data_IF_745532198393
#
_entry.id   IF_745532198393
#
_cell.length_a   1.000
_cell.length_b   1.000
_cell.length_c   1.000
_cell.angle_alpha   90.00
_cell.angle_beta   90.00
_cell.angle_gamma   90.00
#
_symmetry.space_group_name_H-M   'P 1'
#
loop_
_entity.id
_entity.type
_entity.pdbx_description
1 polymer ?
#
# COMPACT_ATOMS: atom_id res chain seq x y z
N UNK A 1 -19.92 -27.74 8.85
CA UNK A 1 -19.53 -29.32 9.41
C UNK A 1 -20.04 -29.26 10.57
N UNK A 2 -21.50 -29.64 11.21
CA UNK A 2 -21.82 -29.67 12.54
C UNK A 2 -20.89 -30.81 13.64
N UNK A 3 -20.55 -30.37 14.57
CA UNK A 3 -19.47 -31.04 15.54
C UNK A 3 -20.81 -32.05 15.86
N UNK A 4 -20.41 -32.85 15.83
CA UNK A 4 -20.78 -33.98 16.95
C UNK A 4 -20.00 -34.43 17.74
N UNK A 5 -20.91 -33.27 18.77
CA UNK A 5 -20.18 -33.67 20.24
C UNK A 5 -20.81 -35.33 20.66
N UNK A 6 -19.92 -36.09 21.22
CA UNK A 6 -20.27 -37.89 21.44
C UNK A 6 -20.47 -37.19 23.16
N UNK A 7 -22.05 -36.75 23.63
CA UNK A 7 -22.12 -37.02 25.11
C UNK A 7 -22.15 -38.60 25.17
N UNK A 8 -21.47 -39.10 26.19
CA UNK A 8 -21.72 -40.54 26.52
C UNK A 8 -22.82 -41.11 27.38
N UNK A 9 -23.57 -39.47 27.44
CA UNK A 9 -25.37 -40.13 28.25
C UNK A 9 -26.06 -40.61 27.22
N UNK A 10 -26.72 -41.74 26.60
CA UNK A 10 -27.75 -42.93 25.87
C UNK A 10 -28.91 -42.18 26.10
N UNK A 11 -29.24 -40.85 25.80
CA UNK A 11 -30.71 -39.95 26.18
C UNK A 11 -30.68 -39.24 24.94
N UNK A 12 -30.96 -40.01 24.32
CA UNK A 12 -31.56 -39.47 22.43
C UNK A 12 -32.66 -38.53 22.56
N UNK A 13 -32.46 -37.23 22.98
CA UNK A 13 -33.21 -36.39 22.91
C UNK A 13 -32.84 -35.98 21.67
N UNK A 14 -32.99 -35.98 20.21
CA UNK A 14 -32.86 -35.84 19.17
C UNK A 14 -34.15 -34.78 18.56
N UNK A 15 -33.66 -33.56 19.23
CA UNK A 15 -34.55 -32.52 19.01
C UNK A 15 -33.99 -32.34 17.52
N UNK A 16 -34.19 -32.40 16.56
CA UNK A 16 -33.30 -32.13 14.79
C UNK A 16 -34.27 -31.15 14.25
N UNK A 17 -34.20 -29.60 14.97
CA UNK A 17 -34.05 -28.86 14.43
C UNK A 17 -32.92 -28.51 13.08
N UNK A 18 -33.56 -29.83 12.07
CA UNK A 18 -32.79 -29.71 10.89
C UNK A 18 -32.71 -28.54 9.99
N UNK A 19 -32.73 -27.18 10.37
CA UNK A 19 -32.76 -26.06 10.13
C UNK A 19 -31.30 -25.57 10.27
N UNK A 20 -30.58 -25.20 9.17
CA UNK A 20 -29.57 -24.47 9.44
C UNK A 20 -29.77 -23.23 9.94
N UNK A 21 -28.93 -23.34 11.09
CA UNK A 21 -29.10 -22.35 12.38
C UNK A 21 -28.25 -21.15 11.55
N UNK A 22 -28.83 -19.94 11.26
CA UNK A 22 -29.08 -18.35 10.43
C UNK A 22 -27.32 -18.15 11.50
N UNK A 23 -27.86 -17.98 12.62
CA UNK A 23 -26.90 -17.48 13.53
C UNK A 23 -25.97 -18.92 14.18
N UNK A 24 -24.90 -18.86 14.11
CA UNK A 24 -23.82 -19.79 14.86
C UNK A 24 -24.02 -18.96 16.37
N UNK A 25 -23.73 -20.28 17.77
CA UNK A 25 -24.30 -20.55 18.47
C UNK A 25 -22.77 -19.88 18.95
N UNK A 26 -22.96 -18.90 20.24
CA UNK A 26 -21.46 -18.70 20.87
C UNK A 26 -20.67 -19.43 21.63
N UNK A 27 -19.61 -19.47 20.73
CA UNK A 27 -18.32 -20.00 22.32
C UNK A 27 -17.87 -19.32 23.33
N UNK A 28 -18.57 -19.25 24.48
CA UNK A 28 -18.48 -18.97 25.87
C UNK A 28 -17.17 -19.34 26.26
N UNK A 29 -17.24 -20.55 26.31
CA UNK A 29 -15.62 -21.56 26.80
C UNK A 29 -14.45 -20.97 26.51
N UNK A 30 -14.03 -20.24 25.10
CA UNK A 30 -12.67 -19.92 24.42
C UNK A 30 -12.97 -18.58 24.45
N UNK A 31 -14.11 -17.66 24.77
CA UNK A 31 -14.30 -16.02 23.69
C UNK A 31 -14.13 -15.93 22.26
N UNK A 32 -13.83 -17.08 21.66
CA UNK A 32 -13.87 -17.23 20.48
C UNK A 32 -14.95 -16.38 19.64
N UNK A 33 -15.78 -16.84 20.12
CA UNK A 33 -17.46 -16.19 19.72
C UNK A 33 -18.05 -15.60 20.73
N UNK A 34 -17.80 -14.69 21.02
CA UNK A 34 -18.75 -13.78 21.78
C UNK A 34 -19.81 -12.15 21.65
N UNK A 35 -20.70 -12.30 21.73
CA UNK A 35 -21.58 -10.79 21.39
C UNK A 35 -20.80 -9.91 22.23
N UNK A 36 -20.23 -10.09 23.51
CA UNK A 36 -19.85 -9.55 24.33
C UNK A 36 -18.62 -8.59 24.02
N UNK A 37 -18.18 -7.62 24.72
CA UNK A 37 -17.00 -6.79 24.23
C UNK A 37 -15.79 -7.90 24.92
N UNK A 38 -15.22 -8.33 23.85
CA UNK A 38 -13.75 -8.98 24.17
C UNK A 38 -12.84 -8.04 23.40
N UNK A 39 -11.78 -8.01 24.24
CA UNK A 39 -10.50 -7.01 24.00
C UNK A 39 -9.18 -7.88 23.50
N UNK A 40 -9.20 -8.94 23.20
CA UNK A 40 -8.46 -9.76 22.96
C UNK A 40 -7.80 -10.11 21.39
N UNK A 41 -8.95 -9.81 20.83
CA UNK A 41 -8.63 -9.60 19.06
C UNK A 41 -8.27 -8.03 18.73
N UNK A 42 -8.23 -7.25 19.42
CA UNK A 42 -8.61 -5.64 19.21
C UNK A 42 -7.31 -5.21 18.21
N UNK A 43 -5.95 -5.54 18.63
CA UNK A 43 -5.08 -5.21 17.72
C UNK A 43 -5.15 -5.32 16.38
N UNK A 44 -5.46 -6.68 16.44
CA UNK A 44 -5.76 -7.63 14.88
C UNK A 44 -6.90 -7.06 14.47
N UNK A 45 -8.13 -6.88 14.92
CA UNK A 45 -9.33 -6.29 13.95
C UNK A 45 -8.75 -4.70 13.93
N UNK A 46 -8.24 -3.82 14.63
CA UNK A 46 -8.05 -2.29 14.80
C UNK A 46 -6.78 -2.58 13.45
N UNK A 47 -5.82 -3.59 13.44
CA UNK A 47 -5.16 -3.43 12.18
C UNK A 47 -5.07 -3.41 10.82
N UNK A 48 -6.73 -3.66 10.96
CA UNK A 48 -7.39 -4.52 9.67
C UNK A 48 -7.93 -3.41 9.10
N UNK A 49 -8.35 -2.86 10.07
CA UNK A 49 -9.32 -1.72 9.84
C UNK A 49 -8.71 -0.59 9.41
N UNK A 50 -7.53 -0.69 9.96
CA UNK A 50 -6.82 0.60 9.71
C UNK A 50 -6.39 0.49 8.08
N UNK A 51 -5.62 -0.64 7.81
CA UNK A 51 -5.09 -1.28 6.48
C UNK A 51 -6.28 -1.00 5.55
N UNK A 52 -7.50 -1.83 5.94
CA UNK A 52 -8.43 -1.51 5.13
C UNK A 52 -8.87 0.00 4.26
N UNK A 53 -8.83 0.88 5.25
CA UNK A 53 -8.84 2.09 5.16
C UNK A 53 -7.63 3.05 4.67
N UNK A 54 -6.98 2.16 4.47
CA UNK A 54 -5.71 2.83 4.13
C UNK A 54 -5.49 3.89 2.82
N UNK A 55 -5.97 4.82 2.25
CA UNK A 55 -5.49 5.42 1.23
C UNK A 55 -5.09 6.92 0.90
N UNK A 56 -4.51 7.32 2.60
CA UNK A 56 -4.02 8.87 2.61
C UNK A 56 -2.76 9.00 1.80
N UNK A 57 -2.29 7.95 0.79
CA UNK A 57 -0.99 7.82 0.57
C UNK A 57 -1.06 8.42 -1.04
N UNK A 58 -2.74 8.10 -1.52
CA UNK A 58 -2.97 8.93 -2.82
C UNK A 58 -4.16 9.83 -2.84
N UNK A 59 -4.43 10.21 -1.60
CA UNK A 59 -4.88 11.49 -1.83
C UNK A 59 -4.73 12.84 -2.53
N UNK A 60 -3.26 13.39 -2.01
CA UNK A 60 -2.92 14.26 -3.17
C UNK A 60 -2.54 13.83 -4.47
N UNK A 61 -2.63 12.68 -5.12
CA UNK A 61 -3.01 12.31 -6.19
C UNK A 61 -3.98 12.11 -7.13
N UNK A 62 -5.20 11.77 -6.12
CA UNK A 62 -6.76 12.05 -6.25
C UNK A 62 -7.50 13.32 -5.87
N UNK A 63 -6.83 14.12 -5.28
CA UNK A 63 -7.36 15.45 -5.40
C UNK A 63 -6.38 16.70 -6.45
N UNK A 64 -5.39 16.02 -7.44
CA UNK A 64 -5.46 16.75 -8.29
C UNK A 64 -5.86 17.19 -9.57
N UNK A 65 -6.88 16.77 -10.15
CA UNK A 65 -7.49 16.40 -11.00
C UNK A 65 -8.81 17.79 -10.96
N UNK A 66 -9.13 18.00 -9.86
CA UNK A 66 -10.15 18.80 -9.24
C UNK A 66 -10.03 20.45 -9.86
N UNK A 67 -10.43 21.06 -10.38
CA UNK A 67 -10.33 22.54 -10.99
C UNK A 67 -10.61 23.44 -9.77
N UNK A 68 -9.96 24.25 -9.53
CA UNK A 68 -10.21 25.55 -8.74
C UNK A 68 -9.83 25.47 -7.58
N UNK A 69 -9.25 26.24 -6.48
CA UNK A 69 -9.20 26.06 -4.99
C UNK A 69 -10.66 26.21 -4.18
N UNK A 70 -11.41 26.45 -4.94
CA UNK A 70 -12.82 27.04 -4.16
C UNK A 70 -13.73 25.30 -3.99
N UNK A 71 -13.61 25.07 -4.88
CA UNK A 71 -14.37 23.33 -5.18
C UNK A 71 -13.82 22.29 -4.19
N UNK A 72 -12.48 22.36 -4.38
CA UNK A 72 -11.53 21.11 -3.36
C UNK A 72 -11.82 21.50 -1.86
N UNK A 73 -12.42 23.05 -1.44
CA UNK A 73 -12.44 23.19 0.00
C UNK A 73 -14.20 22.35 0.24
N UNK A 74 -14.82 22.23 -0.63
CA UNK A 74 -16.09 21.98 -0.26
C UNK A 74 -16.67 20.82 -0.60
N UNK A 75 -15.85 20.03 -2.15
CA UNK A 75 -16.22 19.15 -2.23
C UNK A 75 -15.27 17.47 -1.59
N UNK A 76 -14.20 18.01 -1.19
CA UNK A 76 -12.63 17.18 -0.93
C UNK A 76 -13.23 16.44 0.44
N UNK A 77 -14.03 17.31 1.38
CA UNK A 77 -14.33 16.70 2.62
C UNK A 77 -15.37 15.52 2.61
N UNK A 78 -16.20 16.20 1.47
CA UNK A 78 -17.60 15.71 1.29
C UNK A 78 -17.36 13.97 0.73
N UNK A 79 -16.59 14.00 -0.58
CA UNK A 79 -16.33 13.00 -1.46
C UNK A 79 -15.23 12.11 -0.62
N UNK A 80 -14.22 12.25 0.68
CA UNK A 80 -13.77 11.67 0.77
C UNK A 80 -14.49 10.93 2.15
N UNK A 81 -14.82 11.87 2.63
CA UNK A 81 -15.86 11.46 3.73
C UNK A 81 -17.06 10.52 3.52
N UNK A 82 -17.76 10.29 2.29
CA UNK A 82 -18.67 9.54 1.43
C UNK A 82 -18.12 8.71 1.34
N UNK A 83 -17.01 7.94 0.76
CA UNK A 83 -15.66 7.14 0.60
C UNK A 83 -15.88 6.44 1.62
N UNK A 84 -15.13 6.79 2.77
CA UNK A 84 -15.00 6.30 4.09
C UNK A 84 -16.26 5.72 4.62
N UNK A 85 -16.93 6.55 4.75
CA UNK A 85 -18.32 6.06 5.34
C UNK A 85 -19.37 4.25 4.72
N UNK A 86 -18.82 4.79 2.88
CA UNK A 86 -19.73 3.91 2.37
C UNK A 86 -18.75 1.94 2.15
N UNK A 87 -17.65 2.28 2.21
CA UNK A 87 -16.69 1.36 2.54
C UNK A 87 -16.96 0.72 3.96
N UNK A 88 -16.87 1.66 5.05
CA UNK A 88 -16.84 1.01 6.25
C UNK A 88 -18.22 0.41 6.31
N UNK A 89 -19.31 0.85 6.15
CA UNK A 89 -20.38 0.44 6.12
C UNK A 89 -20.92 -1.17 5.27
N UNK A 90 -20.04 -1.10 4.06
CA UNK A 90 -19.67 -2.72 3.32
C UNK A 90 -18.00 -3.66 4.49
N UNK A 91 -17.78 -2.95 4.64
CA UNK A 91 -16.95 -4.17 5.40
C UNK A 91 -17.60 -4.37 6.92
N UNK A 92 -18.45 -3.37 7.07
CA UNK A 92 -19.25 -3.99 8.30
C UNK A 92 -20.55 -5.19 8.43
N UNK A 93 -21.22 -4.86 6.87
CA UNK A 93 -22.16 -5.23 6.93
C UNK A 93 -21.44 -6.90 6.24
N UNK A 94 -20.39 -7.21 5.83
CA UNK A 94 -19.73 -7.99 5.28
C UNK A 94 -18.87 -9.04 6.31
N UNK A 95 -18.65 -7.89 7.23
CA UNK A 95 -17.50 -8.41 8.43
C UNK A 95 -18.76 -9.50 9.67
N UNK A 96 -20.12 -8.59 9.94
CA UNK A 96 -20.93 -8.62 10.42
C UNK A 96 -21.52 -10.33 10.23
N UNK A 97 -22.24 -10.32 8.94
CA UNK A 97 -22.78 -11.03 8.22
C UNK A 97 -21.82 -12.75 7.82
N UNK A 98 -20.47 -12.55 7.76
CA UNK A 98 -19.61 -13.66 7.62
C UNK A 98 -19.42 -14.33 9.18
N UNK A 99 -19.32 -13.21 10.25
CA UNK A 99 -19.01 -13.39 11.41
C UNK A 99 -20.49 -14.53 12.01
N UNK A 100 -21.50 -13.65 11.85
CA UNK A 100 -22.70 -14.13 12.31
C UNK A 100 -23.26 -15.65 11.32
N UNK A 101 -22.93 -15.85 9.82
CA UNK A 101 -23.01 -17.46 9.57
C UNK A 101 -22.29 -18.34 10.13
N UNK A 102 -20.55 -17.79 10.22
CA UNK A 102 -19.92 -19.09 10.12
C UNK A 102 -19.39 -18.94 11.66
N UNK A 103 -19.80 -18.05 12.31
CA UNK A 103 -19.39 -18.54 13.84
C UNK A 103 -18.00 -18.34 14.41
N UNK A 104 -17.71 -19.28 15.25
CA UNK A 104 -16.21 -19.51 15.44
C UNK A 104 -15.74 -20.23 14.57
N UNK A 105 -16.27 -20.93 13.88
CA UNK A 105 -15.43 -21.75 12.35
C UNK A 105 -14.97 -20.46 11.64
N UNK A 106 -15.29 -19.23 11.60
CA UNK A 106 -14.56 -18.12 10.35
C UNK A 106 -12.81 -18.38 10.70
N UNK A 107 -12.44 -18.48 9.60
CA UNK A 107 -10.76 -18.18 9.46
C UNK A 107 -10.67 -17.01 9.29
N UNK A 108 -9.33 -16.40 9.68
CA UNK A 108 -8.57 -15.25 8.98
C UNK A 108 -8.69 -14.64 7.80
N UNK A 109 -9.15 -15.28 6.61
CA UNK A 109 -10.01 -14.82 5.50
C UNK A 109 -10.81 -15.73 5.13
N UNK A 110 -12.13 -14.77 5.20
CA UNK A 110 -13.18 -15.48 5.22
C UNK A 110 -13.58 -16.35 3.50
N UNK A 111 -12.89 -15.75 2.90
CA UNK A 111 -13.29 -16.23 1.47
C UNK A 111 -12.54 -17.82 1.34
N UNK A 112 -11.61 -18.51 2.17
CA UNK A 112 -11.19 -19.47 2.52
C UNK A 112 -12.25 -20.85 3.24
N UNK A 113 -13.03 -20.02 4.07
CA UNK A 113 -14.84 -20.86 4.47
C UNK A 113 -15.66 -21.28 3.18
N UNK A 114 -15.06 -20.79 1.90
CA UNK A 114 -15.65 -20.65 0.63
C UNK A 114 -15.04 -22.33 -0.43
N UNK A 115 -13.97 -22.45 0.45
CA UNK A 115 -13.16 -23.65 -0.70
C UNK A 115 -12.96 -25.49 -0.16
N UNK A 116 -14.04 -25.49 0.60
CA UNK A 116 -14.57 -26.90 1.64
C UNK A 116 -15.60 -27.52 0.98
N UNK A 117 -16.07 -27.77 -0.44
CA UNK A 117 -17.31 -28.10 -1.24
C UNK A 117 -18.60 -27.36 -0.46
N UNK A 118 -18.17 -26.28 -0.11
CA UNK A 118 -19.40 -25.13 0.14
C UNK A 118 -20.59 -25.16 -0.56
N UNK A 119 -21.90 -25.84 0.29
CA UNK A 119 -22.74 -25.84 -0.90
C UNK A 119 -24.37 -24.84 -0.56
N UNK A 120 -23.66 -24.05 0.23
CA UNK A 120 -24.73 -22.76 0.71
C UNK A 120 -25.39 -23.45 1.66
N UNK A 121 -25.77 -24.80 2.15
CA UNK A 121 -26.85 -25.12 3.05
C UNK A 121 -27.49 -26.24 2.07
N UNK A 122 -27.09 -26.02 1.06
CA UNK A 122 -27.84 -27.48 -0.42
C UNK A 122 -27.43 -28.83 0.00
N UNK A 123 -28.54 -29.65 0.26
CA UNK A 123 -27.96 -31.18 0.72
C UNK A 123 -27.85 -31.84 -0.58
N UNK A 124 -26.32 -31.70 -0.53
CA UNK A 124 -25.56 -32.75 -2.61
C UNK A 124 -26.59 -34.62 -2.71
N UNK A 125 -27.32 -34.98 -1.68
CA UNK A 125 -28.11 -36.30 -2.19
C UNK A 125 -29.39 -35.50 -2.57
N UNK A 126 -30.38 -34.66 -2.29
CA UNK A 126 -31.31 -34.11 -2.74
C UNK A 126 -31.02 -33.30 -3.72
N UNK A 127 -30.04 -32.36 -3.96
CA UNK A 127 -30.17 -31.24 -4.85
C UNK A 127 -29.30 -31.65 -6.64
N UNK A 128 -30.50 -31.35 -7.42
CA UNK A 128 -29.82 -31.56 -8.63
C UNK A 128 -28.69 -31.43 -8.89
N UNK A 129 -27.60 -31.95 -9.81
CA UNK A 129 -26.00 -31.84 -9.76
C UNK A 129 -25.63 -30.74 -10.59
N UNK A 130 -26.73 -30.22 -11.15
CA UNK A 130 -26.24 -29.01 -11.61
C UNK A 130 -26.18 -27.39 -11.19
N UNK A 131 -27.16 -27.73 -10.52
CA UNK A 131 -27.21 -26.89 -9.35
C UNK A 131 -26.27 -27.04 -8.15
N UNK A 132 -25.98 -28.03 -7.90
CA UNK A 132 -24.51 -28.48 -6.98
C UNK A 132 -22.98 -27.59 -7.79
N UNK A 133 -23.13 -28.14 -9.06
CA UNK A 133 -21.77 -27.62 -9.71
C UNK A 133 -21.79 -25.95 -10.44
N UNK A 134 -23.37 -25.49 -10.15
CA UNK A 134 -23.27 -23.57 -10.07
C UNK A 134 -22.43 -23.25 -8.75
N UNK A 135 -23.04 -23.54 -7.64
CA UNK A 135 -23.06 -23.64 -6.53
C UNK A 135 -21.11 -23.56 -5.92
N UNK A 136 -20.65 -24.99 -6.68
CA UNK A 136 -19.11 -25.10 -6.76
C UNK A 136 -18.57 -24.13 -7.36
N UNK A 137 -18.82 -23.95 -8.82
CA UNK A 137 -18.11 -22.80 -9.39
C UNK A 137 -18.30 -21.34 -8.61
N UNK A 138 -19.61 -21.07 -7.90
CA UNK A 138 -19.75 -19.87 -7.27
C UNK A 138 -18.97 -19.55 -6.29
N UNK A 139 -18.32 -20.72 -5.20
CA UNK A 139 -17.53 -20.88 -4.41
C UNK A 139 -16.06 -20.72 -4.64
N UNK A 140 -15.79 -21.44 -6.26
CA UNK A 140 -14.80 -21.43 -6.73
C UNK A 140 -14.33 -19.53 -7.10
N UNK A 141 -15.12 -19.17 -7.96
CA UNK A 141 -14.90 -17.44 -7.80
C UNK A 141 -14.66 -17.14 -6.61
N UNK A 142 -15.29 -17.20 -5.97
CA UNK A 142 -15.12 -16.51 -4.36
C UNK A 142 -13.82 -16.65 -3.53
N UNK A 143 -12.95 -18.04 -4.04
CA UNK A 143 -11.74 -18.43 -3.17
C UNK A 143 -10.61 -17.78 -4.45
N UNK A 144 -10.84 -17.86 -5.72
CA UNK A 144 -10.00 -17.14 -6.37
C UNK A 144 -9.86 -15.70 -6.78
N UNK A 145 -11.09 -15.28 -6.80
CA UNK A 145 -10.88 -13.64 -7.31
C UNK A 145 -9.99 -12.61 -6.30
N UNK A 146 -9.96 -13.10 -5.28
CA UNK A 146 -8.76 -12.43 -4.20
C UNK A 146 -7.00 -12.79 -5.01
N UNK A 147 -7.28 -13.77 -5.36
CA UNK A 147 -5.68 -13.97 -5.92
C UNK A 147 -5.28 -13.10 -7.16
N UNK A 148 -6.64 -13.37 -7.80
CA UNK A 148 -6.08 -12.65 -9.00
C UNK A 148 -6.57 -11.32 -9.37
N UNK A 149 -7.09 -11.01 -8.22
CA UNK A 149 -7.32 -9.39 -8.04
C UNK A 149 -5.78 -8.72 -7.52
N UNK A 150 -5.00 -9.42 -6.73
CA UNK A 150 -3.62 -9.41 -6.30
C UNK A 150 -2.82 -9.54 -7.19
N UNK A 151 -3.03 -10.53 -8.17
CA UNK A 151 -1.50 -10.83 -9.04
C UNK A 151 -1.63 -9.35 -9.80
N UNK A 152 -2.76 -8.89 -10.23
CA UNK A 152 -2.86 -7.55 -11.08
C UNK A 152 -2.69 -6.41 -10.80
N UNK A 153 -3.03 -6.34 -9.46
CA UNK A 153 -2.13 -5.11 -8.61
C UNK A 153 -1.24 -4.77 -8.32
N UNK A 154 -0.22 -6.08 -8.06
CA UNK A 154 1.21 -6.53 -7.69
C UNK A 154 2.37 -6.04 -8.50
N UNK A 155 2.01 -5.73 -9.75
CA UNK A 155 2.97 -4.92 -10.69
C UNK A 155 2.67 -3.40 -10.60
N UNK A 156 1.85 -3.27 -10.15
CA UNK A 156 1.56 -1.49 -9.79
C UNK A 156 1.61 -0.87 -8.72
N UNK A 157 1.69 -1.68 -7.50
CA UNK A 157 2.59 -1.51 -6.25
C UNK A 157 4.17 -1.57 -6.41
N UNK A 158 4.50 -2.58 -7.03
CA UNK A 158 5.98 -2.57 -7.08
C UNK A 158 6.60 -1.42 -7.90
N UNK A 159 6.10 -0.88 -8.84
CA UNK A 159 6.29 0.09 -10.17
C UNK A 159 6.18 1.53 -9.05
N UNK A 160 4.66 1.82 -8.50
CA UNK A 160 5.21 2.77 -7.37
C UNK A 160 6.04 2.80 -6.42
N UNK A 161 6.40 1.57 -5.74
CA UNK A 161 7.55 1.82 -4.60
C UNK A 161 8.39 1.75 -5.51
N UNK A 162 8.92 1.45 -6.02
CA UNK A 162 9.92 1.15 -6.83
C UNK A 162 10.48 2.73 -7.08
N UNK A 163 9.64 3.52 -7.98
CA UNK A 163 9.88 4.84 -8.21
C UNK A 163 9.72 6.11 -7.45
N UNK A 164 9.09 5.42 -5.92
CA UNK A 164 9.59 6.53 -4.62
C UNK A 164 10.62 6.23 -3.92
N UNK A 165 11.20 5.10 -4.14
CA UNK A 165 12.85 4.33 -3.68
C UNK A 165 13.62 5.18 -4.95
N UNK A 166 13.49 5.06 -5.86
CA UNK A 166 14.61 6.09 -6.72
C UNK A 166 14.25 7.38 -6.26
N UNK A 167 13.39 8.11 -6.44
CA UNK A 167 12.91 9.62 -6.30
C UNK A 167 14.07 9.70 -4.62
N UNK A 168 13.99 8.88 -3.58
CA UNK A 168 14.54 9.07 -2.15
C UNK A 168 16.18 8.38 -2.64
N UNK A 169 16.47 8.21 -3.56
CA UNK A 169 18.39 7.23 -3.85
C UNK A 169 18.82 8.42 -3.69
N UNK A 170 19.87 8.64 -3.43
CA UNK A 170 21.29 9.59 -3.44
C UNK A 170 21.25 9.96 -5.01
N UNK A 171 21.32 10.94 -5.53
CA UNK A 171 21.88 11.24 -7.35
C UNK A 171 23.26 10.75 -6.97
N UNK A 172 23.85 10.12 -6.17
CA UNK A 172 25.17 9.31 -6.86
C UNK A 172 25.08 7.68 -7.13
N UNK A 173 23.40 7.37 -6.86
CA UNK A 173 23.56 6.11 -7.06
C UNK A 173 23.20 5.99 -8.75
N UNK A 174 22.37 7.01 -9.87
CA UNK A 174 22.07 7.02 -11.31
C UNK A 174 23.73 7.44 -11.59
N UNK A 175 24.34 8.19 -10.98
CA UNK A 175 25.65 8.34 -11.68
C UNK A 175 26.82 6.91 -11.34
N UNK A 176 26.65 6.54 -10.44
CA UNK A 176 27.55 5.08 -10.45
C UNK A 176 27.05 4.33 -11.16
N UNK A 177 25.79 3.88 -11.23
CA UNK A 177 25.20 3.27 -12.72
C UNK A 177 25.59 3.79 -13.77
N UNK A 178 25.65 4.97 -14.25
CA UNK A 178 26.36 5.34 -15.62
C UNK A 178 27.74 5.06 -15.66
N UNK A 179 28.94 5.38 -14.78
CA UNK A 179 30.15 5.21 -14.65
C UNK A 179 30.67 3.87 -14.73
N UNK A 180 29.98 2.85 -14.28
CA UNK A 180 29.85 1.40 -14.32
C UNK A 180 29.69 0.78 -15.73
N UNK A 181 28.40 1.42 -16.54
CA UNK A 181 28.07 1.16 -18.06
C UNK A 181 29.66 1.81 -18.71
N UNK A 182 29.92 2.76 -18.23
CA UNK A 182 30.75 3.46 -19.31
C UNK A 182 32.12 2.56 -19.27
N UNK A 183 32.58 2.18 -17.92
CA UNK A 183 33.87 1.15 -17.35
C UNK A 183 33.53 -0.19 -18.32
N UNK A 184 32.52 -0.40 -18.16
CA UNK A 184 31.81 -1.86 -19.25
C UNK A 184 31.95 -2.09 -20.80
N UNK A 185 31.50 -0.75 -21.07
CA UNK A 185 31.97 -0.54 -22.67
C UNK A 185 33.41 -0.28 -22.94
N UNK A 186 34.00 0.12 -22.02
CA UNK A 186 35.53 0.62 -22.47
C UNK A 186 35.96 -0.66 -22.36
N UNK A 187 35.97 -1.68 -21.05
CA UNK A 187 36.61 -3.01 -21.24
C UNK A 187 36.11 -3.73 -22.14
N UNK A 188 34.59 -3.63 -22.85
CA UNK A 188 33.86 -4.54 -24.27
C UNK A 188 35.04 -4.19 -25.61
N UNK A 189 35.79 -3.56 -25.78
CA UNK A 189 36.42 -2.96 -27.01
C UNK A 189 35.73 -2.07 -28.03
N UNK A 190 34.68 -2.07 -27.84
CA UNK A 190 33.27 -1.15 -28.31
C UNK A 190 33.41 0.37 -28.86
N UNK A 191 34.74 0.69 -28.33
CA UNK A 191 35.22 2.56 -28.24
C UNK A 191 35.54 2.15 -29.90
N UNK A 192 36.30 1.45 -30.61
CA UNK A 192 36.54 1.69 -31.87
C UNK A 192 35.59 1.45 -32.76
N UNK A 193 34.52 2.20 -33.27
CA UNK A 193 34.63 2.84 -34.68
C UNK A 193 32.89 2.07 -35.07
N UNK A 194 32.18 1.92 -34.91
CA UNK A 194 30.79 2.20 -36.20
C UNK A 194 29.42 2.36 -35.06
N UNK A 195 28.99 3.52 -35.62
CA UNK A 195 27.57 3.94 -35.22
C UNK A 195 26.11 3.19 -35.00
N UNK A 196 26.53 1.78 -35.99
CA UNK A 196 25.10 1.18 -36.10
C UNK A 196 24.57 0.56 -34.94
N UNK A 197 23.33 1.12 -34.64
CA UNK A 197 22.14 0.73 -34.06
C UNK A 197 22.46 -0.23 -32.43
N UNK A 198 22.14 0.62 -31.54
CA UNK A 198 22.07 0.59 -30.33
C UNK A 198 20.79 -0.64 -30.14
N UNK A 199 19.77 -0.28 -30.65
CA UNK A 199 18.50 -1.48 -30.55
C UNK A 199 19.10 -3.02 -30.19
N UNK A 200 19.53 -3.53 -30.60
CA UNK A 200 20.11 -4.47 -30.36
C UNK A 200 20.58 -5.09 -28.98
N UNK A 201 21.29 -4.00 -28.31
CA UNK A 201 22.17 -4.12 -27.40
C UNK A 201 21.54 -5.16 -26.28
N UNK A 202 20.61 -4.35 -25.55
CA UNK A 202 19.66 -5.63 -24.54
C UNK A 202 19.68 -6.99 -25.31
N UNK A 203 19.09 -7.06 -26.33
CA UNK A 203 19.21 -8.84 -27.34
C UNK A 203 20.49 -8.90 -26.96
N UNK A 204 21.51 -7.84 -27.52
CA UNK A 204 22.35 -8.62 -27.66
C UNK A 204 23.46 -9.08 -26.55
N UNK A 205 23.56 -8.20 -25.51
CA UNK A 205 23.45 -9.02 -24.28
C UNK A 205 23.41 -10.37 -23.76
N UNK A 206 21.61 -10.44 -24.06
CA UNK A 206 21.40 -11.43 -23.55
C UNK A 206 21.43 -12.72 -24.36
N UNK A 207 21.61 -12.42 -25.33
CA UNK A 207 22.14 -13.29 -26.82
C UNK A 207 24.09 -13.58 -26.54
N UNK A 208 24.36 -12.91 -26.16
CA UNK A 208 25.97 -12.66 -25.90
C UNK A 208 26.00 -13.64 -24.46
N UNK A 209 24.97 -13.73 -23.70
CA UNK A 209 25.02 -14.43 -22.36
C UNK A 209 25.23 -15.58 -22.77
N UNK A 210 23.62 -16.20 -23.85
CA UNK A 210 23.87 -17.58 -24.46
C UNK A 210 24.87 -18.02 -25.02
N UNK A 211 25.71 -16.59 -25.70
CA UNK A 211 26.82 -17.45 -26.74
C UNK A 211 27.99 -17.36 -25.71
N UNK A 212 27.71 -17.35 -24.90
CA UNK A 212 29.56 -17.43 -24.32
C UNK A 212 28.74 -18.67 -23.38
N UNK A 213 27.48 -19.16 -23.27
CA UNK A 213 27.56 -20.80 -23.19
C UNK A 213 28.14 -21.55 -24.36
N UNK A 214 28.38 -21.06 -25.57
CA UNK A 214 28.01 -21.63 -26.85
C UNK A 214 29.42 -21.82 -27.70
N UNK A 215 30.75 -21.21 -26.96
CA UNK A 215 32.02 -21.12 -26.90
C UNK A 215 32.71 -20.45 -28.56
N UNK A 216 32.33 -19.70 -29.14
CA UNK A 216 32.82 -18.67 -30.61
C UNK A 216 33.08 -17.97 -30.46
N UNK A 217 34.27 -17.57 -31.27
CA UNK A 217 35.76 -16.85 -31.83
C UNK A 217 35.07 -15.73 -32.78
N UNK A 218 36.05 -14.60 -32.36
CA UNK A 218 35.56 -13.29 -32.53
C UNK A 218 36.45 -12.66 -34.14
N UNK A 219 35.35 -12.00 -35.12
CA UNK A 219 36.36 -11.79 -36.11
C UNK A 219 36.91 -9.93 -36.26
N UNK A 220 37.75 -10.08 -37.35
CA UNK A 220 39.12 -8.82 -38.16
C UNK A 220 37.96 -7.84 -37.90
N UNK A 221 38.44 -6.71 -37.44
CA UNK A 221 38.60 -5.19 -37.17
C UNK A 221 39.30 -4.76 -39.14
N UNK A 222 38.89 -3.62 -39.95
CA UNK A 222 39.19 -2.38 -40.73
C UNK A 222 38.83 -1.58 -39.98
N UNK A 223 39.42 -0.42 -40.90
CA UNK A 223 40.08 0.55 -40.65
C UNK A 223 39.35 1.94 -40.78
N UNK A 224 39.34 2.98 -39.76
CA UNK A 224 37.90 4.12 -40.39
C UNK A 224 38.83 5.35 -40.88
N UNK A 225 38.29 6.27 -41.60
CA UNK A 225 38.57 7.66 -41.34
C UNK A 225 38.20 8.56 -40.72
N UNK A 226 38.70 10.30 -41.05
CA UNK A 226 38.91 11.19 -40.22
C UNK A 226 37.38 12.05 -40.13
N UNK A 227 37.59 12.69 -38.91
CA UNK A 227 36.39 13.15 -38.12
C UNK A 227 35.85 14.08 -38.57
N UNK A 228 34.45 14.62 -39.42
CA UNK A 228 33.81 15.47 -39.75
C UNK A 228 33.23 16.89 -38.09
N UNK A 229 32.54 17.44 -38.91
CA UNK A 229 32.36 18.62 -37.76
C UNK A 229 30.33 18.36 -37.17
N UNK A 230 29.78 17.16 -37.70
CA UNK A 230 28.97 16.33 -37.18
C UNK A 230 29.17 15.89 -35.96
N UNK A 231 30.87 15.87 -35.40
CA UNK A 231 31.11 14.48 -34.67
C UNK A 231 30.51 15.17 -32.94
N UNK A 232 30.27 16.39 -32.72
CA UNK A 232 29.86 17.33 -31.52
C UNK A 232 28.82 16.82 -31.16
N UNK A 233 27.88 17.00 -32.07
CA UNK A 233 26.15 16.86 -31.70
C UNK A 233 26.21 15.06 -31.25
N UNK A 234 26.61 14.14 -32.26
CA UNK A 234 26.39 12.93 -31.75
C UNK A 234 26.75 12.57 -30.46
N UNK A 235 27.94 13.09 -30.12
CA UNK A 235 29.10 12.82 -28.86
C UNK A 235 27.70 13.32 -28.08
N UNK A 236 26.83 14.47 -28.02
CA UNK A 236 25.64 14.85 -26.63
C UNK A 236 24.76 14.15 -26.65
N UNK A 237 23.89 13.72 -27.93
CA UNK A 237 22.89 12.86 -27.63
C UNK A 237 23.29 11.21 -27.31
N UNK A 238 24.46 10.39 -27.51
CA UNK A 238 25.01 9.34 -27.23
C UNK A 238 25.29 9.86 -25.22
N UNK A 239 25.75 10.82 -25.09
CA UNK A 239 25.58 10.78 -23.46
C UNK A 239 24.28 11.28 -23.12
N UNK A 240 22.73 11.83 -24.04
CA UNK A 240 22.00 11.84 -23.09
C UNK A 240 21.43 10.34 -23.23
N UNK A 241 21.79 9.97 -24.41
CA UNK A 241 21.17 8.52 -24.00
C UNK A 241 21.45 7.43 -22.70
N UNK A 242 22.91 7.80 -23.17
CA UNK A 242 23.26 6.28 -21.95
C UNK A 242 23.00 7.12 -20.56
N UNK A 243 22.32 8.59 -19.89
CA UNK A 243 21.53 8.83 -19.07
C UNK A 243 20.23 8.17 -18.94
N UNK A 244 19.85 8.47 -19.94
CA UNK A 244 18.26 7.89 -20.11
C UNK A 244 18.39 6.12 -19.91
N UNK A 245 19.00 5.29 -20.23
CA UNK A 245 19.30 4.16 -20.08
C UNK A 245 19.94 3.50 -18.54
N UNK A 246 20.25 4.67 -18.17
CA UNK A 246 20.83 4.56 -16.73
C UNK A 246 20.01 4.66 -15.96
N UNK A 247 18.95 5.82 -15.91
CA UNK A 247 17.95 6.09 -15.50
C UNK A 247 16.81 4.48 -15.76
N UNK A 248 16.69 4.31 -16.69
CA UNK A 248 15.51 2.95 -16.89
C UNK A 248 16.18 1.86 -15.88
N UNK A 249 17.51 1.18 -16.55
CA UNK A 249 18.25 0.15 -15.14
C UNK A 249 17.79 0.55 -14.00
N UNK A 250 18.12 1.92 -13.31
CA UNK A 250 18.12 2.25 -11.90
C UNK A 250 16.39 2.10 -11.73
N UNK A 251 15.49 2.48 -12.26
CA UNK A 251 14.21 2.01 -12.17
C UNK A 251 13.72 0.73 -11.99
N UNK A 252 14.22 -0.22 -13.00
CA UNK A 252 13.91 -1.43 -12.91
C UNK A 252 14.37 -2.27 -11.68
N UNK A 253 15.75 -1.63 -10.85
CA UNK A 253 16.54 -1.98 -10.01
C UNK A 253 15.91 -2.15 -8.97
N UNK A 254 15.20 -0.88 -8.50
CA UNK A 254 14.69 -0.61 -7.46
C UNK A 254 12.97 -1.09 -7.59
N UNK A 255 12.60 -1.40 -8.54
CA UNK A 255 11.24 -1.87 -8.45
C UNK A 255 11.37 -3.32 -8.42
N UNK A 256 12.48 -4.37 -8.79
CA UNK A 256 12.96 -5.46 -8.29
C UNK A 256 13.04 -5.85 -6.78
N UNK A 257 14.04 -4.70 -5.66
CA UNK A 257 14.27 -4.04 -4.80
C UNK A 257 12.79 -4.40 -4.33
N UNK A 258 11.65 -3.71 -4.77
CA UNK A 258 10.81 -3.28 -3.60
C UNK A 258 9.75 -4.98 -4.18
N UNK A 259 10.04 -5.61 -5.13
CA UNK A 259 8.78 -6.95 -5.47
C UNK A 259 9.67 -7.88 -4.74
N UNK A 260 10.54 -7.76 -4.48
CA UNK A 260 11.34 -9.22 -3.16
C UNK A 260 11.32 -9.51 -2.21
N UNK A 261 10.98 -8.36 -1.33
CA UNK A 261 10.95 -8.41 0.19
C UNK A 261 9.44 -9.05 0.34
N UNK A 262 8.08 -9.22 -0.45
CA UNK A 262 6.93 -10.06 -0.11
C UNK A 262 7.06 -11.21 -1.10
N UNK A 263 8.07 -11.16 -1.78
CA UNK A 263 7.79 -12.47 -2.37
C UNK A 263 8.49 -13.44 -1.50
N UNK A 264 9.57 -13.02 -1.08
CA UNK A 264 10.47 -14.00 0.06
C UNK A 264 9.43 -13.68 1.48
N UNK A 265 9.26 -12.99 1.91
CA UNK A 265 8.41 -12.86 2.92
C UNK A 265 6.79 -13.93 2.81
N UNK A 266 6.62 -13.68 1.90
CA UNK A 266 5.67 -15.09 1.45
C UNK A 266 6.04 -16.55 1.71
N UNK A 267 7.38 -16.52 1.79
CA UNK A 267 7.86 -18.48 2.15
C UNK A 267 7.77 -18.63 3.82
N UNK A 268 7.41 -17.50 4.46
CA UNK A 268 7.91 -17.11 5.79
C UNK A 268 6.94 -17.11 6.15
N UNK A 269 5.68 -16.75 5.45
CA UNK A 269 4.99 -15.77 6.57
C UNK A 269 3.30 -16.26 5.76
N UNK A 270 3.40 -17.11 6.54
CA UNK A 270 2.08 -18.41 5.60
C UNK A 270 0.93 -17.55 7.12
N UNK A 271 0.75 -16.47 8.03
CA UNK A 271 -0.08 -16.33 8.80
C UNK A 271 -0.71 -14.95 8.22
N UNK A 272 -1.60 -14.78 7.46
CA UNK A 272 -2.15 -13.61 7.06
C UNK A 272 -2.56 -12.49 8.27
N UNK A 273 -2.84 -13.01 9.64
CA UNK A 273 -2.76 -11.94 10.94
C UNK A 273 -1.31 -11.30 10.80
N UNK A 274 -0.20 -12.14 10.97
CA UNK A 274 0.73 -11.49 11.38
C UNK A 274 1.10 -10.17 10.01
N UNK A 275 0.89 -10.31 9.13
CA UNK A 275 1.15 -9.81 7.53
C UNK A 275 0.31 -8.51 8.10
N UNK A 276 -1.19 -8.37 8.48
CA UNK A 276 -2.11 -7.65 9.01
C UNK A 276 -1.52 -6.63 10.13
N UNK A 277 -0.87 -7.38 11.21
CA UNK A 277 -0.36 -6.63 12.50
C UNK A 277 0.86 -5.63 12.19
N UNK A 278 1.66 -6.35 11.30
CA UNK A 278 2.95 -5.53 10.60
C UNK A 278 2.59 -4.69 10.05
N UNK A 279 1.66 -4.64 8.86
CA UNK A 279 1.02 -3.42 8.13
C UNK A 279 0.37 -1.96 8.53
N UNK A 280 -0.82 -3.04 10.01
CA UNK A 280 -1.08 -1.76 10.96
C UNK A 280 -0.10 -0.74 11.51
N UNK A 281 0.75 -1.30 11.87
CA UNK A 281 1.74 -0.38 12.71
C UNK A 281 2.23 0.84 11.11
N UNK A 282 2.96 0.22 10.44
CA UNK A 282 3.03 1.10 8.94
C UNK A 282 2.11 1.77 8.71
N UNK A 283 0.89 1.83 8.94
CA UNK A 283 -0.55 2.90 8.63
C UNK A 283 -0.68 3.36 9.64
N UNK A 284 -0.68 3.16 11.22
CA UNK A 284 -0.93 3.76 12.38
C UNK A 284 0.43 5.28 11.91
N UNK A 285 1.49 4.78 11.72
CA UNK A 285 2.72 5.98 11.43
C UNK A 285 1.40 6.68 10.00
N UNK A 286 1.40 6.14 9.53
CA UNK A 286 1.01 6.96 7.83
C UNK A 286 -0.94 7.54 8.29
N UNK A 287 -1.40 7.50 8.87
CA UNK A 287 -2.55 7.75 9.02
C UNK A 287 -2.41 8.70 10.05
N UNK A 288 -1.68 8.75 11.69
CA UNK A 288 -2.32 9.12 12.92
C UNK A 288 -0.97 10.13 13.42
N UNK A 289 0.50 9.43 13.27
CA UNK A 289 1.40 9.97 13.56
C UNK A 289 2.02 10.80 12.44
N UNK A 290 2.00 10.72 11.10
CA UNK A 290 2.65 12.20 10.12
C UNK A 290 2.02 12.85 10.27
N UNK A 291 0.42 13.02 9.78
CA UNK A 291 -0.50 14.15 9.81
C UNK A 291 -0.71 14.65 11.34
N UNK A 292 -0.80 14.53 12.82
CA UNK A 292 -0.24 15.22 13.69
C UNK A 292 0.78 15.55 14.03
N UNK A 293 2.11 15.19 13.49
CA UNK A 293 3.38 15.76 13.45
C UNK A 293 3.19 17.12 12.62
N UNK A 294 3.06 16.62 11.33
CA UNK A 294 2.79 17.90 10.43
C UNK A 294 1.63 19.04 10.60
N UNK A 295 0.48 18.60 11.45
CA UNK A 295 -0.05 19.66 11.79
C UNK A 295 0.91 20.89 12.97
N UNK A 296 1.43 19.73 14.58
CA UNK A 296 1.75 20.60 15.26
C UNK A 296 2.81 21.54 14.82
N UNK A 297 3.94 20.89 13.81
CA UNK A 297 5.27 21.49 12.90
C UNK A 297 4.19 22.88 12.23
N UNK A 298 3.55 22.37 11.38
CA UNK A 298 2.48 23.76 10.85
C UNK A 298 2.25 24.77 11.83
N UNK A 299 1.39 24.70 12.95
CA UNK A 299 1.01 25.68 13.81
C UNK A 299 2.05 26.16 14.91
N UNK A 300 3.46 25.59 15.10
CA UNK A 300 4.44 25.83 15.74
C UNK A 300 5.09 26.78 14.50
N UNK A 301 5.29 26.79 13.31
CA UNK A 301 5.78 27.73 12.46
C UNK A 301 5.24 28.67 12.01
N UNK A 302 4.01 28.63 12.16
CA UNK A 302 2.73 29.90 12.17
C UNK A 302 2.84 31.00 12.92
N UNK A 303 3.05 30.42 14.48
CA UNK A 303 3.48 31.40 15.50
C UNK A 303 4.65 31.73 15.70
N UNK A 304 6.07 30.97 15.38
CA UNK A 304 7.10 31.86 15.16
C UNK A 304 7.15 32.87 14.03
N UNK A 305 6.05 32.84 12.95
CA UNK A 305 6.07 34.04 12.06
C UNK A 305 5.16 34.96 12.72
N UNK A 306 4.29 34.63 13.47
CA UNK A 306 3.39 35.94 13.94
C UNK A 306 4.22 36.59 15.08
N UNK A 307 4.69 36.11 15.71
CA UNK A 307 6.02 36.19 16.59
C UNK A 307 7.21 37.57 15.89
N UNK A 308 7.62 37.08 15.15
CA UNK A 308 8.60 37.50 14.66
C UNK A 308 8.14 38.92 13.75
N UNK A 309 6.90 38.78 13.25
CA UNK A 309 6.18 40.05 12.95
C UNK A 309 6.05 41.31 14.31
N UNK A 310 5.50 40.82 15.39
CA UNK A 310 5.27 41.75 16.59
C UNK A 310 6.91 42.33 16.98
N UNK A 311 8.24 41.54 16.68
CA UNK A 311 8.62 42.18 17.12
C UNK A 311 9.97 42.95 16.45
N UNK A 312 9.23 43.44 14.79
CA UNK A 312 9.85 43.93 14.33
C UNK A 312 8.83 45.43 13.88
N UNK A 313 9.29 46.42 14.74
CA UNK A 313 8.24 47.82 14.83
C UNK A 313 8.82 48.79 13.90
N UNK A 314 9.51 49.19 13.31
CA UNK A 314 9.79 50.51 12.46
C UNK A 314 9.42 50.11 11.09
N UNK A 315 9.29 48.90 10.80
CA UNK A 315 8.54 48.68 9.19
C UNK A 315 6.94 48.19 9.23
N UNK A 316 7.11 47.87 10.25
CA UNK A 316 5.55 47.78 10.84
C UNK A 316 4.22 48.73 10.65
N UNK A 317 4.67 49.89 11.26
CA UNK A 317 4.62 51.89 10.87
C UNK A 317 4.25 51.77 9.32
N UNK A 318 5.65 51.63 8.22
CA UNK A 318 5.45 52.05 7.53
C UNK A 318 4.30 51.29 6.42
N UNK A 319 4.05 49.60 6.55
CA UNK A 319 2.71 48.88 5.96
C UNK A 319 1.63 48.80 6.68
N UNK A 320 1.49 49.72 7.59
CA UNK A 320 0.17 50.00 8.59
C UNK A 320 -0.31 51.18 7.92
N UNK A 321 0.09 52.29 7.34
CA UNK A 321 -0.38 52.97 6.37
C UNK A 321 -0.75 52.66 5.20
N UNK A 322 0.07 52.21 4.35
CA UNK A 322 -0.56 51.23 3.31
C UNK A 322 -1.13 50.09 3.27
N UNK A 323 -1.43 49.63 4.17
CA UNK A 323 -2.85 48.52 4.80
C UNK A 323 -4.04 49.27 5.06
N UNK A 324 -4.29 50.23 5.09
CA UNK A 324 -5.54 50.98 5.35
C UNK A 324 -6.10 51.19 4.20
N UNK A 325 -5.66 51.42 3.26
CA UNK A 325 -7.02 51.45 2.22
C UNK A 325 -6.93 50.22 1.39
N UNK A 326 -6.48 49.09 1.86
CA UNK A 326 -6.55 47.67 1.33
C UNK A 326 -7.24 47.05 2.18
N UNK A 327 -7.69 47.66 3.60
CA UNK A 327 -8.29 47.21 4.54
C UNK A 327 -10.05 46.79 4.18
N UNK A 328 -10.27 47.70 3.10
CA UNK A 328 -11.98 47.95 2.66
C UNK A 328 -12.03 47.13 1.10
N UNK A 329 -10.63 46.11 1.26
CA UNK A 329 -11.11 45.24 0.11
C UNK A 329 -10.59 43.61 0.66
N UNK A 330 -10.04 43.72 1.99
CA UNK A 330 -9.53 42.04 2.57
C UNK A 330 -10.62 41.98 3.43
N UNK A 331 -11.57 42.19 3.83
CA UNK A 331 -12.80 41.58 4.75
C UNK A 331 -13.84 40.78 3.87
N UNK A 332 -13.41 40.24 2.87
CA UNK A 332 -13.42 38.98 2.59
C UNK A 332 -12.45 38.24 3.24
N UNK A 333 -12.16 37.32 4.44
CA UNK A 333 -12.17 36.22 4.79
C UNK A 333 -11.69 35.44 4.17
N UNK A 334 -10.76 35.11 3.45
CA UNK A 334 -10.14 34.01 2.50
C UNK A 334 -9.81 32.79 3.36
N UNK A 335 -10.65 32.06 4.14
CA UNK A 335 -11.40 31.26 4.67
C UNK A 335 -10.20 30.27 4.07
N UNK A 336 -8.67 29.97 4.51
CA UNK A 336 -7.99 28.62 3.78
C UNK A 336 -8.84 27.26 3.60
N UNK A 337 -8.60 26.78 3.04
CA UNK A 337 -9.23 25.25 3.09
C UNK A 337 -9.07 24.66 5.15
N UNK A 338 -8.15 25.22 5.00
CA UNK A 338 -7.25 24.58 6.30
C UNK A 338 -7.77 25.40 7.24
N UNK A 339 -8.55 26.48 7.55
CA UNK A 339 -9.16 27.35 9.22
C UNK A 339 -10.51 26.88 8.87
N UNK A 340 -10.14 25.55 9.75
CA UNK A 340 -11.80 24.76 10.67
C UNK A 340 -11.22 24.48 11.77
N UNK A 341 -12.48 23.83 12.36
CA UNK A 341 -12.30 23.19 13.95
C UNK A 341 -11.28 22.39 13.55
N UNK A 342 -10.91 21.27 12.48
CA UNK A 342 -9.72 20.43 12.29
C UNK A 342 -8.79 21.03 12.44
N UNK A 343 -8.25 22.13 12.06
CA UNK A 343 -7.17 22.81 11.80
C UNK A 343 -6.34 23.30 13.79
N UNK A 344 -7.49 23.27 14.86
CA UNK A 344 -6.82 23.48 15.91
C UNK A 344 -6.21 22.17 16.43
N UNK A 345 -4.38 22.85 16.84
CA UNK A 345 -3.68 22.13 17.37
C UNK A 345 -3.58 20.93 18.57
N UNK A 346 -4.93 21.06 19.40
CA UNK A 346 -4.88 20.86 20.52
C UNK A 346 -5.98 19.38 20.09
N UNK A 347 -6.70 18.89 18.42
CA UNK A 347 -6.74 17.89 17.94
C UNK A 347 -5.70 17.02 17.83
N UNK A 348 -4.68 17.36 17.48
CA UNK A 348 -3.65 16.53 17.45
C UNK A 348 -2.78 15.87 18.87
N UNK A 349 -3.28 16.03 19.49
CA UNK A 349 -2.99 15.06 21.16
C UNK A 349 -3.38 14.12 21.58
N UNK A 350 -5.11 14.11 21.50
CA UNK A 350 -5.73 12.81 21.64
C UNK A 350 -5.35 12.10 20.54
N UNK A 351 -5.20 12.60 19.33
CA UNK A 351 -4.94 11.45 18.17
C UNK A 351 -3.43 10.51 18.57
N UNK A 352 -2.74 11.66 18.60
CA UNK A 352 -1.34 11.20 19.21
C UNK A 352 -1.20 9.99 20.55
N UNK A 353 -2.11 10.29 21.61
CA UNK A 353 -2.10 9.60 22.45
C UNK A 353 -2.62 8.43 22.02
N UNK A 354 -3.83 8.99 20.98
CA UNK A 354 -4.67 7.00 20.76
C UNK A 354 -3.92 6.47 20.29
N UNK A 355 -2.71 6.95 19.12
CA UNK A 355 -1.97 6.34 18.32
C UNK A 355 -1.01 5.89 18.87
N UNK A 356 -0.40 6.46 19.70
CA UNK A 356 0.36 5.89 21.11
C UNK A 356 -0.31 4.44 21.95
N UNK A 357 -0.99 4.93 22.35
CA UNK A 357 -1.70 3.36 23.05
C UNK A 357 -2.08 2.17 21.90
N UNK A 358 -2.46 2.75 21.07
CA UNK A 358 -2.70 1.27 20.15
C UNK A 358 -1.79 0.89 19.26
N UNK A 359 -0.76 1.64 19.47
CA UNK A 359 0.51 1.02 18.85
C UNK A 359 1.30 0.44 19.87
N UNK A 360 1.06 0.75 21.41
CA UNK A 360 1.57 -0.30 22.42
C UNK A 360 0.87 -1.60 22.44
N UNK A 361 -0.60 -1.85 22.27
CA UNK A 361 -0.87 -2.84 21.82
C UNK A 361 -0.39 -3.61 20.83
N UNK A 362 -0.63 -3.14 19.70
CA UNK A 362 -0.03 -3.95 18.82
C UNK A 362 0.95 -4.38 18.42
N UNK A 363 2.10 -3.80 19.37
CA UNK A 363 3.32 -4.44 20.01
C UNK A 363 3.23 -5.51 20.16
N UNK A 364 2.64 -5.54 21.48
CA UNK A 364 2.18 -6.31 22.48
C UNK A 364 2.51 -7.83 21.44
N UNK A 365 0.89 -7.66 21.19
CA UNK A 365 0.38 -8.84 20.17
C UNK A 365 1.57 -8.99 19.10
N UNK A 366 2.42 -8.46 18.37
CA UNK A 366 3.49 -8.86 17.51
C UNK A 366 4.67 -9.04 18.67
N UNK A 367 4.46 -9.26 19.47
CA UNK A 367 5.23 -10.26 20.67
C UNK A 367 4.78 -11.26 20.38
N UNK A 368 3.80 -11.55 21.21
CA UNK A 368 2.90 -12.66 21.59
C UNK A 368 3.18 -13.80 20.03
N UNK A 369 2.61 -12.79 19.24
CA UNK A 369 2.34 -13.98 17.97
C UNK A 369 3.71 -14.39 17.35
N UNK A 370 5.17 -13.21 17.32
CA UNK A 370 6.21 -13.89 17.34
C UNK A 370 6.77 -15.31 17.99
N UNK A 371 6.54 -14.88 19.70
CA UNK A 371 6.80 -15.56 19.73
C UNK A 371 6.20 -17.17 19.73
N UNK A 372 4.98 -17.38 19.63
CA UNK A 372 4.58 -18.25 18.91
C UNK A 372 5.13 -19.13 17.62
N UNK A 373 5.34 -18.16 16.47
CA UNK A 373 6.20 -18.71 15.83
C UNK A 373 7.32 -19.67 16.17
N UNK A 374 8.08 -19.27 17.05
CA UNK A 374 9.87 -19.08 17.82
C UNK A 374 9.67 -20.21 18.35
N UNK A 375 8.35 -20.87 18.82
CA UNK A 375 8.73 -21.75 19.59
C UNK A 375 7.65 -23.46 18.59
N UNK A 376 6.86 -23.18 17.61
CA UNK A 376 6.65 -24.04 16.87
C UNK A 376 7.16 -24.24 15.34
#
# INVERSE_FOLDING_TARGET
RAAVSYDDNGDYSSSSSSGPPYFAAPDEENCRMSYTACFSGFGVAFSTALFSQLFQHSVPGLIRPLDGQREKVEKVPLVFGASLLTTWSFYMLLGITAASYFGADTRSSVNLNFADDFTFGLDPSATAQWILTVCKLASSVVVMFPALDTLSVFPLIANTLGNNLLATSSPAFPQWVVKRMMHSRQKLGMIDGSPSSCDGWFHSVIARLLRQLRGGAPPNQQQQPPPDSSSVNDAVDEKKKLHRDALRLSTIFWRLVAAFPPLIGSVWATDLSFSLLLAGVAGLYVAFFAPSFMQLASCRRRRRRRQRRSLSPPAAAAAAADAEEDASCLMTTRSNVFEGWYSNASLAYPVLGFATFSLGIVLVQIGDAWTEMMIG
#
